data_IF_745236807087
#
_entry.id   IF_745236807087
#
_cell.length_a   1.000
_cell.length_b   1.000
_cell.length_c   1.000
_cell.angle_alpha   90.00
_cell.angle_beta   90.00
_cell.angle_gamma   90.00
#
_symmetry.space_group_name_H-M   'P 1'
#
loop_
_entity.id
_entity.type
_entity.pdbx_description
1 polymer ?
#
# COMPACT_ATOMS: atom_id res chain seq x y z
N UNK A 1 -8.42 -16.47 8.76
CA UNK A 1 -7.89 -17.13 9.08
C UNK A 1 -7.02 -17.75 9.56
N UNK A 2 -5.94 -17.07 10.46
CA UNK A 2 -4.93 -17.65 11.23
C UNK A 2 -3.87 -17.43 10.15
N UNK A 3 -2.74 -17.87 10.73
CA UNK A 3 -1.10 -17.58 9.36
C UNK A 3 -1.11 -18.00 8.26
N UNK A 4 -1.71 -19.46 8.16
CA UNK A 4 -1.61 -19.66 6.46
C UNK A 4 -2.68 -19.33 5.90
N UNK A 5 -3.35 -18.30 6.52
CA UNK A 5 -5.00 -17.44 5.25
C UNK A 5 -5.03 -16.05 5.36
N UNK A 6 -4.07 -15.51 6.26
CA UNK A 6 -3.70 -14.32 6.55
C UNK A 6 -1.84 -13.89 6.65
N UNK A 7 -1.08 -14.95 6.09
CA UNK A 7 0.12 -14.59 6.03
C UNK A 7 0.77 -13.58 4.80
N UNK A 8 1.17 -12.57 5.09
CA UNK A 8 2.01 -11.72 3.83
C UNK A 8 3.49 -12.13 3.79
N UNK A 9 3.91 -13.26 3.33
CA UNK A 9 5.52 -13.59 2.87
C UNK A 9 5.62 -13.46 1.74
N UNK A 10 5.87 -12.00 0.82
CA UNK A 10 6.17 -11.80 -0.46
C UNK A 10 7.50 -11.73 -0.37
N UNK A 11 7.96 -11.41 0.52
CA UNK A 11 9.78 -11.03 0.92
C UNK A 11 10.49 -11.89 0.06
N UNK A 12 10.48 -13.22 0.17
CA UNK A 12 11.46 -14.55 -0.32
C UNK A 12 11.33 -14.74 -2.15
N UNK A 13 9.93 -13.78 -2.46
CA UNK A 13 9.78 -13.58 -4.06
C UNK A 13 10.65 -12.66 -4.77
N UNK A 14 10.03 -11.53 -3.80
CA UNK A 14 11.22 -10.15 -4.33
C UNK A 14 12.30 -10.24 -4.75
N UNK A 15 12.88 -11.46 -4.46
CA UNK A 15 14.62 -11.38 -4.07
C UNK A 15 14.33 -12.20 -5.49
N UNK A 16 13.91 -12.49 -6.28
CA UNK A 16 13.62 -13.24 -7.59
C UNK A 16 14.08 -12.31 -8.79
N UNK A 17 15.21 -12.43 -9.60
CA UNK A 17 15.04 -11.10 -10.20
C UNK A 17 14.03 -11.43 -11.70
N UNK A 18 13.49 -10.30 -11.82
CA UNK A 18 12.50 -9.80 -13.28
C UNK A 18 11.26 -10.46 -13.13
N UNK A 19 11.21 -10.92 -11.63
CA UNK A 19 9.26 -10.89 -11.34
C UNK A 19 8.81 -9.76 -11.15
N UNK A 20 7.35 -9.84 -11.98
CA UNK A 20 6.64 -8.99 -11.82
C UNK A 20 5.48 -8.81 -10.54
N UNK A 21 5.49 -8.33 -9.02
CA UNK A 21 4.46 -8.35 -8.56
C UNK A 21 3.42 -7.63 -8.38
N UNK A 22 2.78 -7.82 -8.59
CA UNK A 22 1.42 -6.85 -8.58
C UNK A 22 0.57 -7.25 -7.51
N UNK A 23 0.20 -5.73 -7.01
CA UNK A 23 -1.06 -5.97 -5.64
C UNK A 23 -1.85 -4.92 -5.64
N UNK A 24 -3.20 -5.55 -6.31
CA UNK A 24 -4.04 -4.41 -6.53
C UNK A 24 -4.24 -3.79 -5.44
N UNK A 25 -5.36 -2.69 -5.12
CA UNK A 25 -6.04 -1.89 -3.73
C UNK A 25 -7.08 -1.75 -3.85
N UNK A 26 -7.47 -1.63 -5.22
CA UNK A 26 -8.85 -1.30 -6.07
C UNK A 26 -9.42 -2.34 -6.77
N UNK A 27 -11.13 -2.28 -7.15
CA UNK A 27 -11.32 -3.10 -7.73
C UNK A 27 -11.19 -3.09 -9.49
N UNK A 28 -11.16 -1.15 -9.66
CA UNK A 28 -11.09 -0.64 -10.46
C UNK A 28 -9.47 -1.07 -11.23
N UNK A 29 -8.37 -0.97 -10.28
CA UNK A 29 -6.98 -1.42 -10.88
C UNK A 29 -6.55 -2.79 -10.49
N UNK A 30 -7.69 -3.99 -10.38
CA UNK A 30 -7.06 -4.87 -10.38
C UNK A 30 -7.17 -5.41 -11.50
N UNK A 31 -8.36 -5.31 -12.24
CA UNK A 31 -8.82 -5.37 -13.73
C UNK A 31 -7.71 -5.19 -14.57
N UNK A 32 -7.20 -3.59 -14.64
CA UNK A 32 -6.57 -3.57 -15.25
C UNK A 32 -5.22 -3.82 -15.31
N UNK A 33 -4.72 -4.37 -13.43
CA UNK A 33 -3.40 -4.92 -13.83
C UNK A 33 -3.33 -6.27 -14.11
N UNK A 34 -4.35 -6.92 -13.40
CA UNK A 34 -4.27 -8.16 -14.12
C UNK A 34 -3.96 -8.46 -15.94
N UNK A 35 -4.91 -7.65 -16.30
CA UNK A 35 -4.88 -7.75 -17.82
C UNK A 35 -3.22 -6.49 -18.20
N UNK A 36 -2.64 -5.70 -17.40
CA UNK A 36 -1.27 -5.37 -17.96
C UNK A 36 -0.47 -7.29 -17.24
N UNK A 37 -0.48 -8.16 -16.31
CA UNK A 37 -0.13 -8.53 -16.24
C UNK A 37 0.02 -10.13 -17.42
N UNK A 38 -1.32 -10.31 -17.71
CA UNK A 38 -1.19 -11.19 -19.01
C UNK A 38 -0.66 -10.85 -20.22
N UNK A 39 -0.87 -9.02 -20.74
CA UNK A 39 -0.50 -8.65 -21.82
C UNK A 39 1.76 -8.53 -21.29
N UNK A 40 2.05 -8.49 -20.73
CA UNK A 40 3.39 -8.92 -20.24
C UNK A 40 4.02 -10.02 -20.03
N UNK A 41 2.97 -11.27 -19.63
CA UNK A 41 3.87 -12.54 -19.88
C UNK A 41 3.86 -12.87 -21.50
N UNK A 42 2.32 -12.89 -22.00
CA UNK A 42 2.60 -12.86 -23.44
C UNK A 42 3.28 -11.95 -24.72
N UNK A 43 3.85 -10.81 -24.41
CA UNK A 43 4.83 -9.82 -25.29
C UNK A 43 6.61 -10.23 -25.17
N UNK A 44 6.48 -10.32 -23.20
CA UNK A 44 7.68 -9.98 -23.38
C UNK A 44 8.72 -11.28 -22.29
N UNK A 45 7.46 -12.53 -22.33
CA UNK A 45 7.73 -13.40 -21.14
C UNK A 45 8.06 -13.62 -19.81
N UNK A 46 7.38 -12.35 -19.46
CA UNK A 46 7.47 -11.91 -18.14
C UNK A 46 6.64 -12.79 -17.16
N UNK A 47 7.48 -13.31 -15.86
CA UNK A 47 6.26 -13.93 -14.77
C UNK A 47 5.98 -12.62 -13.87
N UNK A 48 4.73 -13.13 -13.65
CA UNK A 48 3.59 -12.18 -12.88
C UNK A 48 2.98 -12.67 -11.73
N UNK A 49 3.47 -12.49 -11.11
CA UNK A 49 2.62 -12.79 -9.39
C UNK A 49 1.38 -11.70 -9.09
N UNK A 50 0.16 -12.38 -8.64
CA UNK A 50 -0.63 -11.38 -8.74
C UNK A 50 -1.58 -11.64 -7.60
N UNK A 51 -1.34 -10.32 -6.55
CA UNK A 51 -1.46 -10.81 -5.21
C UNK A 51 -2.41 -10.01 -4.83
N UNK A 52 -3.93 -10.70 -5.03
CA UNK A 52 -5.18 -9.82 -4.25
C UNK A 52 -5.87 -10.37 -2.72
N UNK A 53 -5.74 -9.19 -2.16
CA UNK A 53 -6.12 -8.62 -0.72
C UNK A 53 -7.49 -9.55 -0.39
N UNK A 54 -7.34 -10.53 0.04
CA UNK A 54 -8.79 -11.12 0.11
C UNK A 54 -9.74 -10.80 1.25
N UNK A 55 -8.87 -9.69 2.11
CA UNK A 55 -10.11 -9.19 2.88
C UNK A 55 -10.54 -8.13 2.17
N UNK A 56 -10.22 -7.33 1.09
CA UNK A 56 -10.69 -6.62 0.28
C UNK A 56 -11.65 -7.25 -0.55
N UNK A 57 -11.74 -8.31 -0.96
CA UNK A 57 -13.31 -8.87 -1.58
C UNK A 57 -14.31 -8.39 -1.41
N UNK A 58 -14.69 -8.48 0.03
CA UNK A 58 -16.60 -7.57 0.03
C UNK A 58 -16.42 -6.82 0.87
N UNK A 59 -15.39 -5.86 0.68
CA UNK A 59 -15.64 -4.50 1.20
C UNK A 59 -16.28 -3.67 -0.10
N UNK A 60 -16.95 -2.54 -0.17
CA UNK A 60 -17.74 -1.74 -0.40
C UNK A 60 -17.91 -0.21 0.18
N UNK A 61 -17.83 -0.04 1.69
CA UNK A 61 -17.56 1.39 1.62
C UNK A 61 -16.38 1.93 2.12
N UNK A 62 -16.02 2.87 1.82
CA UNK A 62 -14.51 3.56 2.44
C UNK A 62 -14.77 3.88 3.78
N UNK A 63 -15.62 5.05 3.97
CA UNK A 63 -15.52 5.74 5.13
C UNK A 63 -16.82 5.29 6.42
N UNK A 64 -17.80 5.20 5.81
CA UNK A 64 -19.22 5.45 5.96
C UNK A 64 -19.86 4.16 5.72
N UNK A 65 -20.76 3.65 6.85
CA UNK A 65 -21.51 2.01 6.72
C UNK A 65 -22.37 2.82 5.11
N UNK A 66 -22.43 2.33 3.89
CA UNK A 66 -23.30 2.21 2.93
C UNK A 66 -22.76 2.89 2.03
N UNK A 67 -21.83 4.12 2.46
CA UNK A 67 -20.99 4.80 1.28
C UNK A 67 -20.83 4.16 -0.04
N UNK A 68 -20.70 3.15 -0.42
CA UNK A 68 -20.30 2.62 -1.49
C UNK A 68 -18.87 2.75 -2.18
N UNK A 69 -18.54 4.03 -1.25
CA UNK A 69 -17.09 4.70 -2.21
C UNK A 69 -15.96 3.71 -2.40
N UNK A 70 -15.73 2.18 -2.33
CA UNK A 70 -15.05 1.58 -2.36
C UNK A 70 -14.99 0.65 -3.24
N UNK A 71 -16.56 0.44 -3.75
CA UNK A 71 -17.24 -0.46 -4.42
C UNK A 71 -16.96 0.16 -5.92
N UNK A 72 -16.47 -0.41 -7.13
CA UNK A 72 -16.67 0.41 -8.52
C UNK A 72 -17.99 -0.58 -9.15
N UNK A 73 -18.68 -0.15 -10.26
CA UNK A 73 -19.06 -1.25 -11.46
C UNK A 73 -17.83 -1.37 -12.43
N UNK A 74 -17.48 -2.75 -12.50
CA UNK A 74 -16.97 -3.14 -13.77
C UNK A 74 -17.41 -2.44 -14.78
N UNK A 75 -16.70 -1.82 -15.89
CA UNK A 75 -16.61 -1.62 -17.07
C UNK A 75 -15.82 -1.99 -17.61
N UNK A 76 -15.81 -3.33 -18.49
CA UNK A 76 -15.07 -3.99 -19.43
C UNK A 76 -14.42 -2.68 -20.42
N UNK A 77 -13.74 -2.16 -20.11
CA UNK A 77 -12.10 -1.56 -20.88
C UNK A 77 -10.83 -2.31 -21.32
N UNK A 78 -10.31 -1.88 -22.46
CA UNK A 78 -9.01 -2.48 -22.60
C UNK A 78 -8.14 -1.55 -21.95
N UNK A 79 -8.22 -0.83 -20.57
CA UNK A 79 -7.16 -0.22 -20.27
C UNK A 79 -6.36 -1.32 -19.68
N UNK A 80 -4.52 -0.73 -19.02
CA UNK A 80 -3.69 -1.32 -18.56
C UNK A 80 -3.50 0.01 -17.46
N UNK A 81 -2.77 -0.79 -16.66
CA UNK A 81 -2.11 -0.21 -15.51
C UNK A 81 -0.38 -0.61 -15.90
N UNK A 82 0.82 0.08 -16.42
CA UNK A 82 1.98 0.48 -16.95
C UNK A 82 2.71 -0.26 -15.43
N UNK A 83 3.59 -1.26 -15.32
CA UNK A 83 4.14 -2.08 -14.57
C UNK A 83 5.09 -0.90 -13.60
N UNK A 84 4.74 -0.99 -12.53
CA UNK A 84 5.66 -0.23 -11.74
C UNK A 84 5.02 0.91 -10.98
N UNK A 85 3.81 1.60 -12.15
CA UNK A 85 3.12 2.79 -11.86
C UNK A 85 2.13 3.00 -10.66
N UNK A 86 2.13 3.83 -9.89
CA UNK A 86 1.55 4.28 -8.46
C UNK A 86 0.11 4.77 -8.93
N UNK A 87 -0.23 4.86 -7.92
CA UNK A 87 -1.44 5.79 -7.85
C UNK A 87 -1.80 6.56 -6.88
N UNK A 88 -1.92 8.32 -6.69
CA UNK A 88 -1.64 8.99 -5.59
C UNK A 88 -3.80 9.21 -5.37
N UNK A 89 -3.49 9.58 -4.21
CA UNK A 89 -5.03 10.56 -3.01
C UNK A 89 -5.03 11.44 -2.82
N UNK A 90 -5.69 12.39 -2.73
CA UNK A 90 -5.43 13.78 -2.11
C UNK A 90 -4.04 14.72 -2.65
N UNK A 91 -4.00 15.64 -2.08
CA UNK A 91 -3.06 16.89 -2.87
C UNK A 91 -2.67 17.27 -1.20
N UNK A 92 -2.38 16.91 -0.29
CA UNK A 92 -1.99 17.14 0.72
C UNK A 92 -0.33 17.06 0.68
N UNK A 93 0.42 17.74 1.51
CA UNK A 93 1.50 18.46 1.65
C UNK A 93 2.11 18.64 2.87
N UNK A 94 1.73 17.87 4.17
CA UNK A 94 2.09 17.69 5.20
C UNK A 94 2.47 16.25 5.53
N UNK A 95 2.08 14.86 5.10
CA UNK A 95 2.70 13.63 5.34
C UNK A 95 2.44 13.26 3.60
N UNK A 96 3.33 12.05 3.33
CA UNK A 96 3.04 11.55 2.25
C UNK A 96 2.72 10.12 3.10
N UNK A 97 1.69 9.48 3.11
CA UNK A 97 1.20 7.83 3.30
C UNK A 97 1.85 7.21 2.30
N UNK A 98 2.60 6.38 1.94
CA UNK A 98 2.73 4.97 0.89
C UNK A 98 2.32 3.79 1.50
N UNK A 99 1.70 2.89 0.81
CA UNK A 99 0.75 1.95 1.27
C UNK A 99 0.57 0.93 -0.26
N UNK A 100 0.11 -0.35 0.19
CA UNK A 100 -0.47 -1.11 -1.00
C UNK A 100 -1.73 -1.94 -0.66
N UNK A 101 -2.49 -3.04 -0.91
CA UNK A 101 -3.26 -3.46 -0.46
C UNK A 101 -4.62 -3.28 0.41
N UNK A 102 -4.19 -3.64 1.36
CA UNK A 102 -5.50 -3.30 2.55
C UNK A 102 -5.08 -2.04 3.47
N UNK A 103 -3.73 -2.01 3.57
CA UNK A 103 -3.25 -0.89 3.97
C UNK A 103 -3.43 0.50 3.36
N UNK A 104 -3.49 0.24 1.89
CA UNK A 104 -4.25 1.57 1.30
C UNK A 104 -5.76 1.93 1.95
N UNK A 105 -6.54 1.11 2.21
CA UNK A 105 -7.73 1.12 2.54
C UNK A 105 -8.37 1.70 3.64
N UNK A 106 -6.56 1.39 4.68
CA UNK A 106 -6.70 2.04 5.90
C UNK A 106 -6.16 3.26 5.96
N UNK A 107 -5.09 3.44 4.98
CA UNK A 107 -4.76 4.94 4.85
C UNK A 107 -5.11 5.86 4.88
N UNK A 108 -6.64 5.68 3.49
CA UNK A 108 -7.44 6.14 2.75
C UNK A 108 -8.10 6.82 4.09
N UNK A 109 -8.94 6.02 5.13
CA UNK A 109 -9.47 6.40 6.09
C UNK A 109 -8.65 7.53 7.67
N UNK A 110 -7.74 6.90 7.51
CA UNK A 110 -6.81 7.86 8.74
C UNK A 110 -6.51 9.09 8.07
N UNK A 111 -6.37 9.26 6.69
CA UNK A 111 -5.98 10.06 6.10
C UNK A 111 -7.05 11.39 6.36
N UNK A 112 -8.41 11.12 6.18
CA UNK A 112 -9.97 11.74 6.66
C UNK A 112 -9.66 12.08 7.82
N UNK A 113 -9.50 11.33 9.04
CA UNK A 113 -9.39 11.47 10.02
C UNK A 113 -8.56 12.68 10.74
N UNK A 114 -7.08 12.42 10.03
CA UNK A 114 -6.23 13.42 10.79
C UNK A 114 -6.51 14.81 9.58
N UNK A 115 -7.37 15.33 8.64
CA UNK A 115 -7.83 16.53 8.47
C UNK A 115 -8.49 17.28 9.28
N UNK A 116 -9.52 16.03 9.40
CA UNK A 116 -10.60 16.46 10.30
C UNK A 116 -10.51 16.91 11.53
N UNK A 117 -9.50 16.01 12.18
CA UNK A 117 -8.94 16.09 13.72
C UNK A 117 -7.95 17.06 13.97
N UNK A 118 -6.84 17.05 13.19
CA UNK A 118 -5.33 17.34 13.15
C UNK A 118 -5.23 18.51 12.67
N UNK A 119 -6.01 18.98 11.10
CA UNK A 119 -5.67 19.53 10.47
C UNK A 119 -4.36 18.87 9.37
N UNK A 120 -4.39 17.73 9.29
CA UNK A 120 -2.61 17.54 8.50
C UNK A 120 -3.55 16.63 7.34
N UNK A 121 -3.05 17.08 6.57
CA UNK A 121 -3.13 17.19 4.80
C UNK A 121 -2.11 16.28 4.75
N UNK A 122 -2.51 14.81 4.49
CA UNK A 122 -2.09 13.89 3.93
C UNK A 122 -1.97 13.77 2.55
N UNK A 123 -0.91 13.18 1.68
CA UNK A 123 -1.53 12.60 0.33
C UNK A 123 -0.87 11.06 0.54
N UNK A 124 -1.49 10.14 -0.41
CA UNK A 124 -1.71 8.91 0.26
C UNK A 124 -1.20 7.85 -1.32
N UNK A 125 -0.17 7.24 -1.48
CA UNK A 125 0.42 6.68 -2.65
C UNK A 125 0.20 5.44 -2.19
N UNK A 126 -0.67 4.79 -3.49
CA UNK A 126 -0.81 3.23 -3.43
C UNK A 126 0.30 3.07 -4.42
N UNK A 127 0.92 1.79 -4.12
CA UNK A 127 2.64 1.43 -5.23
C UNK A 127 1.64 0.48 -5.99
N UNK A 128 0.68 -0.47 -5.75
CA UNK A 128 0.09 -1.29 -7.04
C UNK A 128 1.00 -2.23 -7.41
N UNK A 129 2.20 -2.23 -7.38
CA UNK A 129 3.36 -2.82 -7.91
C UNK A 129 4.04 -3.01 -6.85
N UNK A 130 4.64 -4.16 -6.08
CA UNK A 130 5.99 -4.33 -5.20
C UNK A 130 7.22 -4.86 -6.05
N UNK A 131 6.99 -5.30 -7.48
CA UNK A 131 8.32 -5.69 -8.23
C UNK A 131 7.85 -5.12 -9.45
N UNK A 132 8.65 -3.96 -10.30
CA UNK A 132 9.34 -3.26 -9.66
C UNK A 132 9.05 -2.34 -8.99
N UNK A 133 9.52 -1.68 -7.65
CA UNK A 133 8.95 -0.21 -6.82
C UNK A 133 9.13 1.04 -7.35
N UNK A 134 8.03 1.80 -7.52
CA UNK A 134 8.33 3.48 -7.79
C UNK A 134 8.73 4.45 -7.32
N UNK A 135 10.28 3.37 -7.55
CA UNK A 135 11.53 4.20 -6.17
C UNK A 135 11.47 5.97 -6.83
N UNK A 136 11.27 7.00 -7.95
CA UNK A 136 11.36 7.99 -8.57
C UNK A 136 10.27 8.56 -8.04
N UNK A 137 9.30 8.28 -8.35
CA UNK A 137 8.03 8.83 -7.68
C UNK A 137 7.71 9.00 -6.36
N UNK A 138 7.89 7.85 -6.01
CA UNK A 138 8.07 8.07 -4.25
C UNK A 138 9.18 9.15 -3.68
N UNK A 139 10.13 9.71 -4.10
CA UNK A 139 11.47 10.07 -4.26
C UNK A 139 10.51 12.21 -4.13
N UNK A 140 10.54 11.82 -5.20
CA UNK A 140 9.59 13.14 -5.35
C UNK A 140 8.70 13.14 -4.83
N UNK A 141 7.44 12.96 -4.37
CA UNK A 141 6.24 13.21 -3.37
C UNK A 141 7.09 12.98 -1.80
N UNK A 142 8.08 12.27 -1.61
CA UNK A 142 8.57 12.48 -0.44
C UNK A 142 8.85 13.91 -0.11
N UNK A 143 9.89 14.47 -1.34
CA UNK A 143 10.09 15.98 -0.92
C UNK A 143 9.03 16.90 -0.73
N UNK A 144 7.82 16.42 -2.16
CA UNK A 144 7.13 17.31 -1.78
C UNK A 144 6.38 17.56 -0.61
N UNK A 145 6.65 16.59 0.28
CA UNK A 145 5.46 16.85 1.80
C UNK A 145 6.58 16.68 2.71
N UNK A 146 7.62 16.31 2.81
CA UNK A 146 8.79 16.19 3.46
C UNK A 146 8.63 15.57 4.74
N UNK A 147 7.66 14.82 5.13
CA UNK A 147 7.25 13.85 6.29
C UNK A 147 7.15 12.34 5.17
N UNK A 148 7.75 11.24 5.66
CA UNK A 148 6.98 10.19 4.99
C UNK A 148 6.65 8.75 6.06
N UNK A 149 4.98 8.59 6.37
CA UNK A 149 4.85 7.33 6.48
C UNK A 149 4.83 5.67 5.82
N UNK A 150 5.60 4.78 6.13
CA UNK A 150 5.22 3.78 5.32
C UNK A 150 4.40 2.46 6.31
N UNK A 151 2.92 2.47 5.04
CA UNK A 151 2.05 1.33 5.90
C UNK A 151 2.12 0.07 5.09
N UNK A 152 2.83 -0.76 5.57
CA UNK A 152 3.44 -2.39 5.22
C UNK A 152 2.73 -3.67 5.60
N UNK A 153 1.75 -3.75 4.86
CA UNK A 153 0.89 -5.10 5.91
C UNK A 153 1.86 -6.69 5.91
N UNK A 154 2.89 -6.24 5.25
CA UNK A 154 4.27 -7.33 5.48
C UNK A 154 4.53 -7.16 6.72
N UNK A 155 5.52 -8.08 7.31
CA UNK A 155 6.36 -8.29 8.53
C UNK A 155 7.35 -7.15 8.87
N UNK A 156 7.55 -7.29 9.79
CA UNK A 156 8.68 -5.36 10.38
C UNK A 156 10.04 -6.31 9.44
N UNK A 157 10.56 -7.56 9.48
CA UNK A 157 11.69 -7.85 9.09
C UNK A 157 11.23 -8.14 7.74
N UNK A 158 12.41 -8.21 7.16
CA UNK A 158 12.13 -8.30 5.49
C UNK A 158 10.78 -7.67 4.45
N UNK A 159 10.42 -6.83 5.12
CA UNK A 159 8.93 -6.16 4.24
C UNK A 159 8.82 -5.60 2.89
N UNK A 160 8.22 -4.65 2.42
CA UNK A 160 8.32 -3.92 1.67
C UNK A 160 8.63 -2.36 2.37
N UNK A 161 8.23 -2.10 2.83
CA UNK A 161 8.99 -0.75 3.62
C UNK A 161 10.39 -0.52 3.45
N UNK A 162 11.58 -1.70 4.04
CA UNK A 162 12.77 -2.07 3.62
C UNK A 162 13.39 -0.92 2.37
N UNK A 163 12.97 -1.80 1.39
CA UNK A 163 13.46 -1.41 0.35
C UNK A 163 13.16 0.26 0.17
N UNK A 164 11.61 0.51 0.40
CA UNK A 164 11.16 1.73 -0.15
C UNK A 164 11.74 3.14 1.49
N UNK A 165 12.43 2.77 2.27
CA UNK A 165 13.03 3.13 3.15
C UNK A 165 14.46 3.71 2.44
N UNK A 166 15.23 2.76 2.10
CA UNK A 166 16.20 2.57 1.41
C UNK A 166 16.90 3.71 0.14
N UNK A 167 15.53 3.43 -0.77
CA UNK A 167 15.56 3.90 -1.71
C UNK A 167 15.09 5.94 -1.50
N UNK A 168 14.35 5.98 -0.49
CA UNK A 168 14.09 7.26 0.43
C UNK A 168 15.67 7.73 0.65
N UNK A 169 16.47 7.30 1.47
CA UNK A 169 17.79 7.78 1.96
C UNK A 169 18.80 7.68 1.01
N UNK A 170 18.84 6.32 0.21
CA UNK A 170 19.92 6.33 -1.27
C UNK A 170 19.55 7.57 -1.86
N UNK A 171 18.31 8.13 -1.98
CA UNK A 171 17.84 9.23 -3.21
C UNK A 171 17.71 10.30 -2.23
N UNK A 172 18.40 11.03 -1.45
CA UNK A 172 19.07 12.18 -0.88
C UNK A 172 17.90 12.45 0.32
N UNK A 173 16.75 12.05 0.79
CA UNK A 173 15.22 12.33 1.44
C UNK A 173 16.38 12.68 2.85
N UNK A 174 15.17 13.64 3.51
CA UNK A 174 16.31 14.26 4.46
C UNK A 174 14.93 14.43 5.42
N UNK A 175 14.17 14.37 5.41
CA UNK A 175 12.51 14.60 6.08
C UNK A 175 12.58 13.41 7.14
N UNK A 176 11.66 13.35 8.15
CA UNK A 176 11.31 11.90 8.96
C UNK A 176 10.37 11.35 7.94
N UNK A 177 11.33 10.08 8.41
CA UNK A 177 10.60 8.84 8.07
C UNK A 177 10.29 7.82 9.15
N UNK A 178 9.07 7.03 9.10
CA UNK A 178 8.74 6.21 9.89
C UNK A 178 7.88 5.03 9.23
N UNK A 179 7.70 4.24 9.77
CA UNK A 179 6.95 2.85 9.13
C UNK A 179 6.35 1.99 10.22
N UNK A 180 4.56 1.95 9.93
CA UNK A 180 4.08 0.96 10.20
C UNK A 180 3.67 -0.85 9.52
N UNK A 181 4.19 -1.56 10.37
CA UNK A 181 3.99 -3.01 10.08
C UNK A 181 4.30 -4.02 10.49
N UNK A 182 3.53 -5.57 10.30
CA UNK A 182 2.76 -6.30 11.13
C UNK A 182 3.87 -6.96 11.95
N UNK A 183 3.55 -7.47 12.93
CA UNK A 183 4.81 -8.03 14.04
C UNK A 183 5.32 -9.31 13.24
N UNK A 184 6.93 -9.65 13.94
CA UNK A 184 7.52 -10.51 13.27
C UNK A 184 7.20 -11.71 13.96
N UNK A 185 5.82 -12.42 14.13
CA UNK A 185 5.27 -13.54 14.42
C UNK A 185 4.07 -14.21 13.78
N UNK A 186 3.91 -15.83 13.90
CA UNK A 186 2.72 -15.98 13.58
C UNK A 186 1.31 -15.25 13.55
N UNK A 187 0.48 -15.06 12.55
CA UNK A 187 -0.76 -14.67 12.62
C UNK A 187 -1.67 -15.71 13.51
N UNK A 188 -2.01 -15.21 14.76
CA UNK A 188 -3.26 -15.81 15.56
C UNK A 188 -4.42 -15.59 14.66
N UNK A 189 -5.07 -16.84 15.33
CA UNK A 189 -6.78 -16.93 14.97
C UNK A 189 -7.54 -15.68 15.44
N UNK A 190 -8.45 -15.31 14.75
CA UNK A 190 -9.89 -14.99 15.06
C UNK A 190 -9.50 -13.06 15.55
N UNK A 191 -9.99 -12.66 16.40
CA UNK A 191 -9.83 -11.11 16.39
C UNK A 191 -8.04 -10.80 17.45
N UNK A 192 -7.49 -12.12 17.89
CA UNK A 192 -6.36 -11.70 18.39
C UNK A 192 -5.28 -11.46 17.13
N UNK A 193 -5.59 -12.22 15.78
CA UNK A 193 -4.91 -11.60 14.45
C UNK A 193 -5.20 -9.99 14.35
N UNK A 194 -5.89 -9.00 15.05
CA UNK A 194 -5.81 -7.37 15.27
C UNK A 194 -4.33 -7.25 16.32
N UNK A 195 -3.91 -8.21 16.85
CA UNK A 195 -3.20 -7.45 17.68
C UNK A 195 -1.58 -7.56 17.09
N UNK A 196 -1.59 -7.94 15.86
CA UNK A 196 -0.23 -8.40 15.17
C UNK A 196 -0.22 -8.03 13.60
N UNK A 197 -1.30 -7.78 12.99
CA UNK A 197 -1.81 -6.90 11.98
C UNK A 197 -1.99 -5.17 11.70
N UNK A 198 -1.55 -5.09 10.89
CA UNK A 198 -1.17 -3.18 11.26
C UNK A 198 -3.36 -2.98 11.40
N UNK A 199 -3.12 -1.72 12.33
CA UNK A 199 -4.01 -1.20 12.79
C UNK A 199 -3.85 0.09 12.33
N UNK A 200 -5.31 1.04 11.82
CA UNK A 200 -5.43 2.10 11.85
C UNK A 200 -5.26 3.18 12.60
N UNK A 201 -5.22 2.70 14.23
CA UNK A 201 -4.71 3.46 15.15
C UNK A 201 -3.71 3.81 15.22
N UNK A 202 -2.75 2.33 14.88
CA UNK A 202 -1.26 2.53 15.09
C UNK A 202 -0.87 3.45 13.61
N UNK A 203 -1.63 3.39 12.36
CA UNK A 203 -0.84 4.63 11.21
C UNK A 203 -1.32 5.82 11.70
N UNK A 204 -2.43 5.91 12.30
CA UNK A 204 -2.97 7.37 13.14
C UNK A 204 -2.02 7.97 13.63
N UNK A 205 -1.40 7.04 14.76
CA UNK A 205 -0.48 7.76 16.22
C UNK A 205 0.72 8.10 15.24
N UNK A 206 1.19 7.16 14.02
CA UNK A 206 2.57 6.92 13.55
C UNK A 206 2.65 8.66 12.72
N UNK A 207 1.45 8.75 12.03
CA UNK A 207 1.14 9.75 11.13
C UNK A 207 1.28 11.35 11.98
N UNK A 208 0.54 10.83 12.95
CA UNK A 208 0.59 12.51 14.79
C UNK A 208 2.06 12.60 14.57
N UNK A 209 2.73 11.36 15.47
CA UNK A 209 4.24 11.29 15.63
C UNK A 209 5.22 12.32 14.76
N UNK A 210 5.03 11.75 13.43
CA UNK A 210 6.02 12.26 12.14
C UNK A 210 5.23 13.98 12.32
N UNK A 211 4.19 14.27 12.42
CA UNK A 211 3.94 15.45 12.53
C UNK A 211 3.93 17.01 13.27
N UNK A 212 4.18 16.10 14.78
CA UNK A 212 4.56 16.72 15.85
C UNK A 212 3.38 16.88 16.36
N UNK A 213 1.79 16.49 16.04
CA UNK A 213 0.81 16.88 16.76
C UNK A 213 0.31 15.31 17.91
#
# INVERSE_FOLDING_TARGET
GGHFHNDNAIASLRDIPGLVIASPSRGEDAAAMLRTCVAAAQTDGAVCLFLEPIALYPVRDLHDKGDNLWASTYAPTADHVPVGAPRFYGEGRDLLIVSFANGLWMSLRVAKRLAEQHGIQARVMDLRWLAPLPEAELLAEAERAGRVLVVDETRQTGGVAEPLVTALTLGGFRGPVARVAAADCFVPLGDAANLVLVQEPEIEAAARALCGA
#
